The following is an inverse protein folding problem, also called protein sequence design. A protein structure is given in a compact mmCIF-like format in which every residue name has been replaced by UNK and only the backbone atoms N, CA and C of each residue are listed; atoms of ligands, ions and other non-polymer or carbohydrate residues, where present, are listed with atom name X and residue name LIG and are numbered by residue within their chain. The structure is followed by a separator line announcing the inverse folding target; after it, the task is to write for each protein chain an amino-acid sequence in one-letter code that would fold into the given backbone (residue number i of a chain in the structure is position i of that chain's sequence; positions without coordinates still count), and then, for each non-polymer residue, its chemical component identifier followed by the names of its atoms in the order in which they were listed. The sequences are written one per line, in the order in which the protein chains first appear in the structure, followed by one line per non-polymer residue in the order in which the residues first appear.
data_IF_553240638192
#
_entry.id   IF_553240638192
#
_cell.length_a   1.000
_cell.length_b   1.000
_cell.length_c   1.000
_cell.angle_alpha   90.00
_cell.angle_beta   90.00
_cell.angle_gamma   90.00
#
_symmetry.space_group_name_H-M   'P 1'
#
loop_
_entity.id
_entity.type
_entity.pdbx_description
1 polymer ?
#
# COMPACT_ATOMS: atom_id res chain seq x y z
N UNK A 1 7.70 8.56 -20.63
CA UNK A 1 7.07 8.29 -18.96
C UNK A 1 6.00 9.19 -19.12
N UNK A 2 4.81 9.09 -19.75
CA UNK A 2 3.52 10.30 -19.01
C UNK A 2 3.27 10.76 -17.93
N UNK A 3 3.58 11.47 -17.52
CA UNK A 3 3.15 12.05 -16.20
C UNK A 3 1.63 12.36 -16.16
N UNK A 4 1.06 11.54 -15.81
CA UNK A 4 -0.56 11.52 -15.51
C UNK A 4 -0.71 12.76 -14.97
N UNK A 5 -1.09 13.62 -15.30
CA UNK A 5 -1.40 15.51 -14.59
C UNK A 5 -3.17 15.04 -14.31
N UNK A 6 -3.63 14.76 -13.17
CA UNK A 6 -4.69 14.90 -12.99
C UNK A 6 -4.96 16.65 -11.65
N UNK A 7 -5.35 17.09 -12.43
CA UNK A 7 -6.21 18.68 -12.52
C UNK A 7 -6.80 18.08 -10.71
N UNK A 8 -6.52 19.30 -10.05
CA UNK A 8 -6.72 19.37 -8.57
C UNK A 8 -8.41 18.74 -8.45
N UNK A 9 -9.23 19.37 -9.45
CA UNK A 9 -10.84 19.35 -9.30
C UNK A 9 -10.64 17.33 -9.41
N UNK A 10 -10.32 17.36 -10.20
CA UNK A 10 -10.37 15.43 -10.91
C UNK A 10 -10.17 14.59 -9.42
N UNK A 11 -9.03 15.29 -8.96
CA UNK A 11 -8.29 14.52 -7.56
C UNK A 11 -9.28 14.56 -6.32
N UNK A 12 -9.57 15.24 -5.81
CA UNK A 12 -11.08 15.92 -5.20
C UNK A 12 -12.38 14.42 -5.44
N UNK A 13 -12.56 15.06 -6.35
CA UNK A 13 -13.92 13.80 -6.95
C UNK A 13 -13.52 12.81 -6.49
N UNK A 14 -12.59 11.92 -6.93
CA UNK A 14 -11.82 10.66 -7.41
C UNK A 14 -11.54 10.83 -5.88
N UNK A 15 -10.89 11.30 -5.11
CA UNK A 15 -10.99 11.34 -3.35
C UNK A 15 -12.53 10.83 -3.01
N UNK A 16 -13.37 11.87 -3.37
CA UNK A 16 -14.53 11.76 -2.52
C UNK A 16 -15.41 10.72 -3.00
N UNK A 17 -15.22 10.48 -4.05
CA UNK A 17 -15.70 8.70 -4.56
C UNK A 17 -15.12 8.13 -3.93
N UNK A 18 -13.94 7.49 -3.79
CA UNK A 18 -13.14 6.50 -2.91
C UNK A 18 -13.93 6.59 -1.35
N UNK A 19 -13.65 8.12 -0.50
CA UNK A 19 -14.41 7.86 0.39
C UNK A 19 -15.51 7.64 0.81
N UNK A 20 -16.41 7.53 -0.05
CA UNK A 20 -18.30 7.22 0.05
C UNK A 20 -18.36 5.82 -0.14
N UNK A 21 -17.20 4.51 -0.24
CA UNK A 21 -17.20 3.22 0.31
C UNK A 21 -18.09 2.55 1.20
N UNK A 22 -18.31 2.04 0.81
CA UNK A 22 -18.59 1.23 2.15
C UNK A 22 -18.29 -0.17 2.63
N UNK A 23 -17.31 -0.44 1.81
CA UNK A 23 -16.88 -2.23 1.87
C UNK A 23 -15.62 -2.01 0.73
N UNK A 24 -14.30 -2.87 1.63
CA UNK A 24 -13.19 -2.98 0.43
C UNK A 24 -13.41 -3.73 -0.77
N UNK A 25 -14.60 -3.93 -0.64
CA UNK A 25 -14.89 -4.57 -2.43
C UNK A 25 -15.10 -3.69 -3.42
N UNK A 26 -16.47 -3.15 -2.75
CA UNK A 26 -16.32 -1.64 -3.43
C UNK A 26 -15.33 -0.56 -3.81
N UNK A 27 -14.42 -0.44 -2.52
CA UNK A 27 -13.14 0.46 -2.96
C UNK A 27 -12.29 0.40 -3.98
N UNK A 28 -12.18 -1.25 -3.65
CA UNK A 28 -11.48 -1.84 -5.10
C UNK A 28 -11.80 -2.08 -6.67
N UNK A 29 -12.98 -1.78 -6.54
CA UNK A 29 -13.50 -1.96 -7.86
C UNK A 29 -13.72 -0.19 -8.72
N UNK A 30 -14.12 0.65 -7.46
CA UNK A 30 -13.88 1.80 -7.78
C UNK A 30 -12.72 2.03 -8.12
N UNK A 31 -11.55 1.96 -7.34
CA UNK A 31 -10.01 2.27 -7.24
C UNK A 31 -9.64 2.13 -8.89
N UNK A 32 -9.59 0.28 -9.17
CA UNK A 32 -9.00 0.00 -10.61
C UNK A 32 -10.07 0.47 -11.51
N UNK A 33 -11.38 1.21 -11.52
CA UNK A 33 -11.47 1.53 -12.83
C UNK A 33 -11.09 3.02 -12.82
N UNK A 34 -10.31 3.95 -11.94
CA UNK A 34 -9.51 4.95 -12.13
C UNK A 34 -8.33 4.82 -12.76
N UNK A 35 -7.58 3.66 -11.92
CA UNK A 35 -6.38 3.28 -12.22
C UNK A 35 -6.23 2.59 -13.60
N UNK A 36 -7.26 2.38 -14.46
CA UNK A 36 -7.34 1.87 -15.85
C UNK A 36 -7.67 3.27 -16.71
N UNK A 37 -8.17 4.14 -16.22
CA UNK A 37 -8.75 4.87 -16.63
C UNK A 37 -7.19 5.97 -17.13
N UNK A 38 -6.19 5.87 -16.17
CA UNK A 38 -5.00 6.80 -15.93
C UNK A 38 -3.93 5.77 -16.75
N UNK A 39 -4.46 4.46 -16.96
CA UNK A 39 -3.43 3.83 -17.40
C UNK A 39 -2.36 3.40 -16.79
N UNK A 40 -2.46 3.37 -15.36
CA UNK A 40 -1.98 3.49 -14.09
C UNK A 40 -0.94 2.05 -13.94
N UNK A 41 -2.34 1.24 -13.70
CA UNK A 41 -2.64 -0.22 -13.65
C UNK A 41 -3.44 -0.94 -13.54
N UNK A 42 -3.57 -2.60 -14.19
CA UNK A 42 -4.99 -3.34 -14.36
C UNK A 42 -5.67 -3.59 -13.35
N UNK A 43 -4.94 -4.20 -12.24
CA UNK A 43 -4.85 -4.84 -11.06
C UNK A 43 -4.52 -3.68 -9.91
N UNK A 44 -5.72 -4.22 -9.16
CA UNK A 44 -5.70 -3.39 -7.53
C UNK A 44 -5.73 -4.12 -6.16
N UNK A 45 -4.64 -4.15 -5.46
CA UNK A 45 -4.86 -4.97 -4.46
C UNK A 45 -4.68 -4.16 -2.84
N UNK A 46 -5.49 -4.05 -1.93
CA UNK A 46 -5.19 -3.21 -0.96
C UNK A 46 -4.58 -4.55 0.33
N UNK A 47 -3.17 -3.90 1.24
CA UNK A 47 -2.60 -5.08 2.40
C UNK A 47 -2.79 -3.94 3.30
N UNK A 48 -3.34 -4.02 4.40
CA UNK A 48 -3.09 -3.53 5.71
C UNK A 48 -2.52 -4.15 7.00
N UNK A 49 -2.10 -3.35 7.51
CA UNK A 49 -0.72 -4.01 8.33
C UNK A 49 -1.63 -3.48 10.06
N UNK A 50 -1.81 -4.41 10.61
CA UNK A 50 -2.24 -4.63 12.02
C UNK A 50 -0.93 -4.16 12.90
N UNK A 51 -0.59 -2.45 13.28
CA UNK A 51 0.66 -2.55 13.62
C UNK A 51 1.01 -3.22 15.51
N UNK A 52 -0.34 -3.60 15.59
CA UNK A 52 -0.40 -3.88 17.42
C UNK A 52 -0.68 -5.83 17.55
N UNK A 53 -0.72 -6.37 16.11
CA UNK A 53 -1.08 -7.79 16.32
C UNK A 53 0.41 -8.57 15.16
N UNK A 54 1.25 -8.00 14.58
CA UNK A 54 1.46 -7.93 13.24
C UNK A 54 0.61 -8.74 12.37
N UNK A 55 -0.52 -8.83 12.01
CA UNK A 55 -1.29 -9.10 11.46
C UNK A 55 -1.73 -8.59 10.22
N UNK A 56 -1.72 -9.34 9.13
CA UNK A 56 -1.49 -8.76 7.79
C UNK A 56 -3.44 -9.40 6.90
N UNK A 57 -3.67 -8.49 6.47
CA UNK A 57 -5.17 -8.44 5.16
C UNK A 57 -4.59 -8.09 4.29
N UNK A 58 -5.20 -8.66 3.14
CA UNK A 58 -4.78 -9.01 2.00
C UNK A 58 -6.86 -8.76 1.57
N UNK A 59 -6.54 -7.44 0.45
CA UNK A 59 -8.29 -7.23 -0.51
C UNK A 59 -7.77 -7.25 -1.36
N UNK A 60 -8.36 -8.33 -2.46
CA UNK A 60 -8.15 -8.03 -4.02
C UNK A 60 -8.98 -8.62 -4.60
N UNK A 61 -8.87 -8.63 -5.61
CA UNK A 61 -9.99 -8.96 -6.97
C UNK A 61 -9.69 -10.14 -7.72
N UNK A 62 -10.04 -10.95 -8.23
CA UNK A 62 -9.36 -11.92 -9.25
C UNK A 62 -9.76 -11.26 -10.77
N UNK A 63 -9.58 -12.42 -11.79
CA UNK A 63 -9.74 -11.97 -13.14
C UNK A 63 -11.06 -12.02 -13.54
N UNK A 64 -11.99 -12.78 -12.77
CA UNK A 64 -13.68 -12.45 -12.60
C UNK A 64 -14.22 -11.71 -12.11
N UNK A 65 -13.02 -10.55 -11.32
CA UNK A 65 -13.49 -9.31 -10.81
C UNK A 65 -14.17 -9.75 -9.42
N UNK A 66 -14.19 -11.24 -8.49
CA UNK A 66 -14.57 -11.68 -7.90
C UNK A 66 -13.70 -11.50 -6.14
N UNK A 67 -14.39 -10.79 -4.82
CA UNK A 67 -13.52 -10.44 -4.14
C UNK A 67 -12.62 -12.12 -3.54
N UNK A 68 -11.27 -11.46 -3.13
CA UNK A 68 -10.37 -12.26 -3.11
C UNK A 68 -9.84 -11.57 -1.65
N UNK A 69 -10.32 -12.28 -0.32
CA UNK A 69 -9.87 -11.99 1.00
C UNK A 69 -8.94 -12.88 1.60
N UNK A 70 -8.18 -12.38 1.97
CA UNK A 70 -7.14 -13.18 2.57
C UNK A 70 -6.66 -12.64 4.46
N UNK A 71 -7.27 -13.30 5.07
CA UNK A 71 -7.66 -12.90 6.72
C UNK A 71 -6.57 -13.61 7.17
N UNK A 72 -5.10 -13.42 7.82
CA UNK A 72 -4.23 -13.73 8.86
C UNK A 72 -3.74 -15.66 8.35
N UNK A 73 -2.73 -15.50 7.58
CA UNK A 73 -1.48 -16.53 8.33
C UNK A 73 -0.48 -16.03 8.03
N UNK A 74 0.68 -16.17 9.17
CA UNK A 74 1.96 -16.11 9.16
C UNK A 74 2.72 -16.10 7.98
N UNK A 75 2.50 -16.47 6.49
CA UNK A 75 2.92 -16.43 5.73
C UNK A 75 3.17 -15.34 5.19
N UNK A 76 2.34 -14.31 5.17
CA UNK A 76 1.85 -12.93 4.37
C UNK A 76 3.29 -12.24 5.54
N UNK A 77 2.95 -12.16 6.88
CA UNK A 77 4.13 -11.39 7.58
C UNK A 77 6.12 -11.80 7.33
N UNK A 78 5.96 -13.18 6.96
CA UNK A 78 7.23 -13.70 6.78
C UNK A 78 7.61 -13.83 5.39
N UNK A 79 6.35 -13.48 4.25
CA UNK A 79 6.23 -13.09 2.81
C UNK A 79 7.21 -12.40 2.76
N UNK A 80 6.83 -11.97 0.99
CA UNK A 80 7.37 -10.39 0.54
C UNK A 80 6.79 -9.31 1.23
N UNK A 81 5.71 -9.38 1.89
CA UNK A 81 5.13 -8.13 2.37
C UNK A 81 5.66 -8.02 3.94
N UNK A 82 6.61 -8.87 4.26
CA UNK A 82 7.29 -8.52 5.56
C UNK A 82 8.10 -7.28 5.13
N UNK A 83 8.77 -7.06 3.79
CA UNK A 83 9.81 -5.87 3.56
C UNK A 83 9.64 -4.56 3.83
N UNK A 84 8.13 -4.51 3.73
CA UNK A 84 7.26 -3.20 3.80
C UNK A 84 6.92 -2.91 5.78
N UNK A 85 6.91 -3.82 5.81
CA UNK A 85 6.94 -3.73 7.82
C UNK A 85 8.47 -2.92 8.31
N UNK A 86 9.51 -3.38 7.65
CA UNK A 86 10.69 -3.11 8.27
C UNK A 86 10.96 -2.05 7.33
N UNK A 87 10.38 -1.30 6.03
CA UNK A 87 11.05 -0.11 5.65
C UNK A 87 10.04 1.21 6.14
N UNK A 88 10.69 1.67 7.43
CA UNK A 88 10.26 2.95 8.07
C UNK A 88 9.09 3.48 7.43
N UNK A 89 7.59 3.24 7.44
CA UNK A 89 7.33 4.72 7.81
C UNK A 89 7.87 5.96 8.78
N UNK A 90 7.42 7.18 8.28
CA UNK A 90 8.38 8.36 8.72
C UNK A 90 7.80 8.10 10.51
N UNK A 91 9.22 7.95 10.76
CA UNK A 91 9.47 7.93 12.38
C UNK A 91 9.58 9.11 13.41
N UNK A 92 7.66 9.22 13.58
CA UNK A 92 7.50 10.32 14.44
C UNK A 92 7.83 10.72 15.65
N UNK A 93 9.23 10.92 15.63
CA UNK A 93 9.87 11.10 17.30
C UNK A 93 10.90 10.76 17.95
N UNK A 94 11.66 9.85 17.06
CA UNK A 94 13.05 9.34 17.43
C UNK A 94 14.52 10.06 16.82
N UNK A 95 15.14 11.46 17.42
CA UNK A 95 16.42 11.32 16.88
C UNK A 95 17.39 10.63 16.58
N UNK A 96 17.59 10.12 15.31
CA UNK A 96 18.79 9.28 14.70
C UNK A 96 19.66 10.17 15.21
N UNK A 97 20.69 9.64 16.48
CA UNK A 97 22.04 9.90 16.65
C UNK A 97 22.83 9.02 15.89
N UNK A 98 23.22 9.48 14.52
CA UNK A 98 24.58 9.04 13.88
C UNK A 98 25.74 9.35 14.84
N UNK A 99 25.99 8.00 15.37
CA UNK A 99 27.91 8.21 15.93
C UNK A 99 28.03 7.31 14.85
N UNK A 100 29.46 7.76 14.13
CA UNK A 100 29.90 7.52 13.26
C UNK A 100 30.82 6.11 13.75
N UNK A 101 30.14 5.08 12.70
CA UNK A 101 31.69 3.66 12.37
C UNK A 101 32.24 3.93 11.16
N UNK A 102 32.96 4.69 11.19
CA UNK A 102 33.92 4.62 10.01
C UNK A 102 35.20 3.55 10.95
N UNK A 103 35.09 2.57 10.62
CA UNK A 103 35.88 1.42 10.66
C UNK A 103 37.34 2.16 9.41
N UNK A 104 38.42 1.99 10.32
CA UNK A 104 40.01 2.12 9.08
C UNK A 104 40.26 1.01 9.37
N UNK A 105 40.66 0.43 8.54
CA UNK A 105 41.50 -0.63 8.29
C UNK A 105 42.80 -0.39 8.62
N UNK A 106 43.67 -1.39 8.90
CA UNK A 106 45.29 -0.86 9.52
C UNK A 106 46.16 -0.73 7.96
N UNK A 107 47.11 -0.80 7.73
CA UNK A 107 48.54 -1.77 8.00
C UNK A 107 49.01 -1.99 9.62
#
# INVERSE_FOLDING_TARGET
MSTVRLEQQDLLEITRMLLGQHTFIDLLLQLRQVLRRLQLADSVALVLFDPHSERVSFHGLDHALQPVNYQDETLLVNGPVSRFQHSSLPNAGRPMSCTNAIRKSAP
#
